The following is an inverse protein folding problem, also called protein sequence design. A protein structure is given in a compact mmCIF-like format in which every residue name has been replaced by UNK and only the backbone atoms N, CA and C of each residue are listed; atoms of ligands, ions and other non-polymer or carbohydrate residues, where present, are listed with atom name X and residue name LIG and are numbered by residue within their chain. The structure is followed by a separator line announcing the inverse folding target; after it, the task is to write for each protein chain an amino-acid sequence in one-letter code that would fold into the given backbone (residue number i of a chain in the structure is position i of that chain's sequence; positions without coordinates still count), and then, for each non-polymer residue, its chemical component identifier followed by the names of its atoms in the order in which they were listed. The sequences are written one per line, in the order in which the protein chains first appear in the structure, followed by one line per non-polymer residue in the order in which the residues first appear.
data_IF_658196838427
#
_entry.id   IF_658196838427
#
_cell.length_a   1.000
_cell.length_b   1.000
_cell.length_c   1.000
_cell.angle_alpha   90.00
_cell.angle_beta   90.00
_cell.angle_gamma   90.00
#
_symmetry.space_group_name_H-M   'P 1'
#
loop_
_entity.id
_entity.type
_entity.pdbx_description
1 polymer ?
#
# COMPACT_ATOMS: atom_id res chain seq x y z
N UNK A 1 -15.45 -0.66 17.90
CA UNK A 1 -14.86 0.21 16.60
C UNK A 1 -14.74 -0.42 15.11
N UNK A 2 -15.31 0.20 14.53
CA UNK A 2 -15.73 -0.33 13.06
C UNK A 2 -13.77 0.35 12.39
N UNK A 3 -13.79 -0.83 11.76
CA UNK A 3 -12.25 -0.61 11.02
C UNK A 3 -12.19 -0.81 9.80
N UNK A 4 -11.04 0.42 9.20
CA UNK A 4 -10.72 0.25 7.99
C UNK A 4 -10.03 -0.21 7.60
N UNK A 5 -9.30 -0.86 6.49
CA UNK A 5 -8.19 -1.34 5.89
C UNK A 5 -8.14 -1.00 4.82
N UNK A 6 -6.34 -0.06 4.82
CA UNK A 6 -6.11 0.97 4.28
C UNK A 6 -5.18 0.01 2.71
N UNK A 7 -5.28 -0.95 3.03
CA UNK A 7 -4.44 -1.43 1.88
C UNK A 7 -4.30 -2.94 2.20
N UNK A 8 -5.22 -3.42 0.95
CA UNK A 8 -5.37 -4.74 0.36
C UNK A 8 -5.08 -4.90 -1.35
N UNK A 9 -5.24 -6.22 -1.75
CA UNK A 9 -4.98 -6.47 -3.15
C UNK A 9 -6.29 -7.76 -3.11
N UNK A 10 -6.73 -7.24 -4.41
CA UNK A 10 -7.67 -8.50 -4.84
C UNK A 10 -6.86 -8.54 -6.56
N UNK A 11 -7.09 -9.56 -6.50
CA UNK A 11 -6.22 -10.29 -8.70
C UNK A 11 -7.52 -10.90 -8.89
N UNK A 12 -7.92 -10.58 -10.02
CA UNK A 12 -8.81 -11.21 -11.21
C UNK A 12 -7.63 -12.47 -12.05
N UNK A 13 -7.01 -12.06 -12.47
CA UNK A 13 -5.41 -12.87 -12.83
C UNK A 13 -4.33 -12.26 -11.93
N UNK A 14 -3.52 -13.09 -11.39
CA UNK A 14 -2.08 -12.84 -10.69
C UNK A 14 -1.06 -13.09 -12.25
N UNK A 15 -0.28 -11.92 -12.44
CA UNK A 15 0.13 -12.03 -13.89
C UNK A 15 1.30 -10.98 -13.30
N UNK A 16 2.18 -10.40 -12.45
CA UNK A 16 2.79 -9.91 -12.42
C UNK A 16 3.99 -9.27 -13.04
N UNK A 17 5.25 -8.95 -12.99
CA UNK A 17 6.24 -8.34 -13.66
C UNK A 17 7.71 -7.91 -12.10
N UNK A 18 8.58 -8.62 -12.26
CA UNK A 18 9.53 -7.37 -11.91
C UNK A 18 10.73 -8.34 -11.89
N UNK A 19 11.91 -8.04 -10.54
CA UNK A 19 13.40 -8.02 -11.43
C UNK A 19 13.66 -9.45 -11.61
N UNK A 20 12.31 -10.86 -10.89
CA UNK A 20 12.56 -12.24 -11.60
C UNK A 20 11.71 -12.62 -12.95
N UNK A 21 11.43 -11.27 -13.29
CA UNK A 21 10.33 -11.49 -14.84
C UNK A 21 9.17 -11.31 -14.53
N UNK A 22 8.11 -12.43 -14.97
CA UNK A 22 6.89 -12.72 -14.67
C UNK A 22 6.84 -13.04 -13.52
N UNK A 23 5.39 -13.05 -13.23
CA UNK A 23 5.04 -13.77 -12.02
C UNK A 23 3.67 -14.39 -12.40
N UNK A 24 3.48 -15.64 -12.33
CA UNK A 24 2.16 -16.39 -12.31
C UNK A 24 1.22 -16.88 -11.61
N UNK A 25 -0.07 -17.41 -11.49
CA UNK A 25 -0.52 -18.36 -10.48
C UNK A 25 -0.90 -19.51 -11.45
N UNK A 26 0.06 -20.72 -10.19
CA UNK A 26 0.14 -21.90 -10.42
C UNK A 26 -1.29 -22.44 -9.86
N UNK A 27 -2.41 -22.18 -9.29
CA UNK A 27 -3.00 -22.98 -7.95
C UNK A 27 -2.97 -23.01 -6.75
N UNK A 28 -4.02 -23.15 -6.12
CA UNK A 28 -3.86 -23.00 -4.50
C UNK A 28 -3.64 -22.23 -3.97
N UNK A 29 -3.10 -20.89 -4.34
CA UNK A 29 -2.79 -19.70 -3.99
C UNK A 29 -0.82 -19.33 -4.46
N UNK A 30 -0.65 -20.40 -5.20
CA UNK A 30 1.26 -20.56 -5.31
C UNK A 30 1.30 -20.29 -6.46
N UNK A 31 2.37 -19.35 -6.70
CA UNK A 31 2.78 -18.50 -7.60
C UNK A 31 4.63 -19.09 -7.96
N UNK A 32 4.45 -18.59 -8.45
CA UNK A 32 5.93 -18.90 -10.18
C UNK A 32 6.72 -17.90 -11.04
N UNK A 33 7.53 -17.54 -10.40
CA UNK A 33 8.52 -16.88 -11.22
C UNK A 33 9.16 -17.24 -12.47
N UNK A 34 9.13 -16.48 -13.18
CA UNK A 34 10.09 -16.96 -14.92
C UNK A 34 11.35 -17.90 -14.28
N UNK A 35 12.12 -17.45 -13.00
CA UNK A 35 13.11 -17.76 -12.58
C UNK A 35 13.08 -19.09 -12.18
N UNK A 36 12.07 -19.36 -12.07
CA UNK A 36 11.13 -20.80 -11.40
C UNK A 36 11.30 -20.61 -9.90
N UNK A 37 11.52 -19.54 -9.20
CA UNK A 37 11.23 -19.77 -7.76
C UNK A 37 9.93 -19.73 -7.81
N UNK A 38 9.23 -20.42 -6.47
CA UNK A 38 7.84 -20.37 -6.19
C UNK A 38 7.75 -19.99 -4.94
N UNK A 39 6.63 -19.44 -4.40
CA UNK A 39 6.01 -19.15 -3.02
C UNK A 39 4.82 -18.98 -2.59
N UNK A 40 4.19 -18.82 -2.26
CA UNK A 40 2.59 -18.93 -1.43
C UNK A 40 2.45 -17.38 -1.17
N UNK A 41 1.44 -17.16 -2.67
CA UNK A 41 0.70 -15.67 -2.53
C UNK A 41 -0.43 -15.59 -1.63
N UNK A 42 -1.72 -16.16 -1.61
CA UNK A 42 -2.27 -16.12 -0.86
C UNK A 42 -3.16 -17.66 -0.48
N UNK A 43 -3.61 -17.39 0.84
CA UNK A 43 -4.24 -19.14 1.24
C UNK A 43 -5.47 -19.71 -0.15
N UNK A 44 -5.53 -21.43 0.07
CA UNK A 44 -6.82 -21.08 -1.22
C UNK A 44 -8.05 -21.25 -0.64
N UNK A 45 -8.28 -20.90 0.75
CA UNK A 45 -9.64 -20.61 1.29
C UNK A 45 -9.81 -19.17 0.31
N UNK A 46 -9.35 -18.22 0.04
CA UNK A 46 -9.63 -16.87 -0.65
C UNK A 46 -9.94 -17.44 -2.18
N UNK A 47 -9.64 -18.09 -2.66
CA UNK A 47 -9.35 -18.93 -4.04
C UNK A 47 -8.37 -19.62 -4.71
N UNK A 48 -8.84 -19.76 -5.70
CA UNK A 48 -7.46 -20.95 -6.46
C UNK A 48 -6.76 -20.13 -7.80
N UNK A 49 -7.40 -19.30 -8.45
CA UNK A 49 -6.20 -18.65 -8.99
C UNK A 49 -6.65 -16.94 -8.93
N UNK A 50 -7.50 -16.45 -8.15
CA UNK A 50 -7.73 -15.22 -7.74
C UNK A 50 -8.18 -15.18 -6.78
N UNK A 51 -8.54 -13.77 -6.13
CA UNK A 51 -9.16 -12.82 -5.12
C UNK A 51 -9.83 -12.36 -5.47
N UNK A 52 -11.19 -12.65 -4.88
CA UNK A 52 -12.79 -12.22 -5.37
C UNK A 52 -12.79 -11.02 -4.19
N UNK A 53 -13.60 -9.88 -4.66
CA UNK A 53 -14.08 -9.44 -3.82
C UNK A 53 -15.11 -9.89 -2.96
N UNK A 54 -15.96 -10.45 -3.10
CA UNK A 54 -16.67 -11.49 -2.52
C UNK A 54 -15.99 -12.63 -1.22
N UNK A 55 -15.31 -12.98 -1.97
CA UNK A 55 -13.68 -13.87 -0.67
C UNK A 55 -13.50 -12.82 0.15
N UNK A 56 -12.95 -11.46 -0.38
CA UNK A 56 -12.30 -10.59 0.57
C UNK A 56 -13.56 -9.80 2.12
N UNK A 57 -14.67 -9.88 1.54
CA UNK A 57 -15.74 -8.93 2.08
C UNK A 57 -16.49 -10.27 3.01
N UNK A 58 -16.23 -11.36 2.68
CA UNK A 58 -16.80 -12.62 4.05
C UNK A 58 -15.66 -12.41 4.74
N UNK A 59 -14.74 -11.96 4.57
CA UNK A 59 -13.46 -12.26 5.45
C UNK A 59 -13.30 -10.73 6.47
N UNK A 60 -14.02 -9.87 5.54
CA UNK A 60 -13.89 -8.38 6.65
C UNK A 60 -14.86 -8.15 7.69
N UNK A 61 -16.55 -9.26 7.03
CA UNK A 61 -17.62 -9.06 7.51
C UNK A 61 -17.55 -10.18 9.17
N UNK A 62 -16.85 -11.10 8.76
CA UNK A 62 -16.47 -12.38 9.71
C UNK A 62 -15.64 -11.04 10.93
N UNK A 63 -15.05 -10.42 10.47
CA UNK A 63 -13.88 -9.62 11.59
C UNK A 63 -14.32 -8.44 12.22
N UNK A 64 -15.17 -7.51 11.51
CA UNK A 64 -15.51 -6.61 12.05
C UNK A 64 -14.82 -5.24 10.63
N UNK A 65 -14.29 -5.81 10.08
CA UNK A 65 -14.13 -4.82 8.64
C UNK A 65 -14.63 -4.07 8.03
N UNK A 66 -14.92 -2.52 8.29
CA UNK A 66 -16.04 -2.29 7.54
C UNK A 66 -16.14 -1.28 6.29
N UNK A 67 -14.68 -1.10 5.81
CA UNK A 67 -14.89 -0.88 4.55
C UNK A 67 -12.68 -1.25 4.11
N UNK A 68 -12.39 -0.90 2.58
CA UNK A 68 -11.16 -1.64 2.66
C UNK A 68 -10.41 -0.97 1.45
N UNK A 69 -9.17 -0.60 1.06
CA UNK A 69 -8.62 0.25 -0.04
C UNK A 69 -7.43 -0.76 -1.18
N UNK A 70 -8.34 -0.72 -2.35
CA UNK A 70 -7.62 -1.48 -3.13
C UNK A 70 -6.41 -0.85 -3.65
N UNK A 71 -4.90 -1.12 -3.35
CA UNK A 71 -3.75 -0.46 -3.80
C UNK A 71 -2.81 -1.21 -4.59
N UNK A 72 -3.39 -1.35 -5.63
CA UNK A 72 -2.73 -2.26 -6.72
C UNK A 72 -1.20 -1.71 -7.14
N UNK A 73 -0.57 -2.67 -7.60
CA UNK A 73 0.83 -2.52 -7.88
C UNK A 73 1.27 -3.74 -8.96
N UNK A 74 2.58 -3.28 -9.44
CA UNK A 74 3.04 -4.33 -10.62
C UNK A 74 3.24 -5.22 -10.15
N UNK A 75 3.55 -6.00 -8.87
CA UNK A 75 3.65 -7.00 -8.35
C UNK A 75 2.94 -8.32 -8.36
N UNK A 76 1.49 -8.03 -8.44
CA UNK A 76 0.34 -8.65 -8.95
C UNK A 76 -0.05 -8.67 -10.02
N UNK A 77 0.35 -7.42 -11.08
CA UNK A 77 0.38 -7.13 -12.28
C UNK A 77 -1.10 -6.09 -12.36
N UNK A 78 -1.04 -5.04 -12.79
CA UNK A 78 -2.00 -4.25 -13.05
C UNK A 78 -3.57 -4.73 -13.05
N UNK A 79 -4.08 -4.24 -11.92
CA UNK A 79 -5.78 -4.75 -11.68
C UNK A 79 -6.56 -3.88 -11.17
N UNK A 80 -6.65 -2.38 -12.58
CA UNK A 80 -7.60 -1.68 -12.93
C UNK A 80 -8.93 -1.81 -12.88
N UNK A 81 -8.70 -2.86 -14.01
CA UNK A 81 -10.66 -2.54 -14.50
C UNK A 81 -11.01 -3.10 -13.35
N UNK A 82 -10.49 -4.78 -12.91
CA UNK A 82 -11.13 -5.24 -11.77
C UNK A 82 -11.37 -4.58 -10.44
N UNK A 83 -10.39 -3.73 -10.25
CA UNK A 83 -10.57 -2.74 -9.24
C UNK A 83 -11.46 -2.14 -9.40
N UNK A 84 -11.54 -1.24 -10.53
CA UNK A 84 -12.87 -0.42 -10.48
C UNK A 84 -14.29 -1.24 -10.60
N UNK A 85 -14.50 -2.21 -10.98
CA UNK A 85 -15.47 -3.17 -11.08
C UNK A 85 -15.95 -3.70 -9.60
N UNK A 86 -14.94 -4.07 -8.97
CA UNK A 86 -14.82 -3.90 -7.39
C UNK A 86 -15.75 -2.62 -6.87
N UNK A 87 -15.35 -1.67 -6.98
CA UNK A 87 -15.73 -0.29 -6.43
C UNK A 87 -17.24 0.03 -7.30
N UNK A 88 -17.40 -0.50 -8.15
CA UNK A 88 -18.65 0.14 -9.00
C UNK A 88 -19.59 -0.67 -8.27
N UNK A 89 -19.65 -2.00 -8.06
CA UNK A 89 -20.19 -3.46 -7.37
C UNK A 89 -20.36 -3.38 -5.53
N UNK A 90 -19.37 -2.28 -5.03
CA UNK A 90 -19.37 -2.29 -3.51
C UNK A 90 -19.08 -1.43 -3.23
N UNK A 91 -19.85 -0.05 -3.29
CA UNK A 91 -19.39 1.28 -3.53
C UNK A 91 -19.37 1.98 -1.93
N UNK A 92 -19.82 1.01 -0.97
CA UNK A 92 -20.09 1.80 0.37
C UNK A 92 -18.80 0.91 0.91
N UNK A 93 -18.33 0.03 0.64
CA UNK A 93 -17.27 -1.28 1.23
C UNK A 93 -15.92 -0.78 0.60
N UNK A 94 -15.64 -0.33 -0.68
CA UNK A 94 -14.35 -0.25 -1.44
C UNK A 94 -14.06 0.86 -2.24
N UNK A 95 -12.98 1.46 -1.66
CA UNK A 95 -12.21 2.21 -2.79
C UNK A 95 -11.11 2.00 -3.27
N UNK A 96 -10.24 2.59 -4.32
CA UNK A 96 -9.27 1.72 -4.95
C UNK A 96 -8.28 2.62 -5.18
N UNK A 97 -6.86 2.60 -5.77
CA UNK A 97 -6.13 3.11 -6.73
C UNK A 97 -5.82 2.98 -7.96
N UNK A 98 -5.95 3.58 -8.74
CA UNK A 98 -5.26 2.59 -10.18
C UNK A 98 -3.62 2.80 -10.63
N UNK A 99 -3.17 2.16 -10.75
CA UNK A 99 -1.86 2.01 -11.58
C UNK A 99 -1.26 1.93 -13.46
N UNK A 100 -0.52 2.80 -13.39
CA UNK A 100 -0.02 2.69 -14.50
C UNK A 100 1.68 2.82 -15.00
N UNK A 101 2.20 2.54 -16.00
CA UNK A 101 3.65 2.55 -15.97
C UNK A 101 4.13 3.66 -17.16
N UNK A 102 4.51 4.97 -16.15
CA UNK A 102 4.75 6.50 -17.09
C UNK A 102 5.87 6.00 -18.22
N UNK A 103 6.67 5.31 -18.49
CA UNK A 103 7.51 4.81 -19.45
C UNK A 103 6.73 3.98 -20.61
N UNK A 104 5.35 3.67 -21.10
CA UNK A 104 4.95 3.01 -21.43
C UNK A 104 4.35 3.88 -22.54
N UNK A 105 4.78 3.89 -23.75
CA UNK A 105 4.39 4.69 -24.98
C UNK A 105 3.11 5.33 -25.12
N UNK A 106 2.13 4.93 -24.47
CA UNK A 106 0.62 5.71 -24.50
C UNK A 106 0.01 6.04 -22.90
N UNK A 107 1.03 5.81 -22.08
CA UNK A 107 0.57 6.51 -20.67
C UNK A 107 -0.14 7.31 -20.15
N UNK A 108 -0.26 8.61 -21.24
CA UNK A 108 -1.32 9.81 -21.58
C UNK A 108 -2.94 9.53 -21.49
N UNK A 109 -2.81 8.19 -22.47
CA UNK A 109 -4.26 7.81 -22.93
C UNK A 109 -4.21 6.82 -22.04
N UNK A 110 -3.98 6.02 -21.04
CA UNK A 110 -4.32 5.40 -19.93
C UNK A 110 -4.40 6.08 -18.88
N UNK A 111 -3.46 7.07 -18.55
CA UNK A 111 -4.22 7.61 -16.96
C UNK A 111 -5.29 8.60 -17.36
N UNK A 112 -5.39 9.09 -18.41
CA UNK A 112 -7.01 9.84 -19.08
C UNK A 112 -7.71 9.02 -18.54
N UNK A 113 -7.84 7.36 -19.46
CA UNK A 113 -8.51 6.79 -19.03
C UNK A 113 -9.23 6.76 -17.54
N UNK A 114 -7.66 6.29 -17.22
CA UNK A 114 -7.65 5.80 -15.59
C UNK A 114 -8.61 7.15 -14.75
N UNK A 115 -8.48 7.86 -14.75
CA UNK A 115 -8.74 9.10 -13.97
C UNK A 115 -9.70 10.21 -14.27
N UNK A 116 -9.93 10.29 -15.51
CA UNK A 116 -10.79 11.00 -15.82
C UNK A 116 -12.25 10.38 -16.20
N UNK A 117 -12.30 9.27 -16.97
CA UNK A 117 -13.57 8.56 -17.45
C UNK A 117 -13.55 7.70 -16.27
N UNK A 118 -13.09 6.45 -15.68
CA UNK A 118 -13.23 5.70 -14.95
C UNK A 118 -13.31 6.31 -13.95
N UNK A 119 -12.96 7.48 -13.05
CA UNK A 119 -12.52 8.53 -11.53
C UNK A 119 -12.37 8.08 -10.67
N UNK A 120 -10.79 7.20 -10.99
CA UNK A 120 -10.31 6.53 -10.07
C UNK A 120 -10.09 8.00 -8.93
N UNK A 121 -9.88 8.25 -7.35
CA UNK A 121 -9.57 8.71 -6.86
C UNK A 121 -8.14 8.69 -6.22
N UNK A 122 -7.38 7.55 -6.41
CA UNK A 122 -6.34 7.41 -6.17
C UNK A 122 -5.23 6.88 -7.20
N UNK A 123 -4.14 7.14 -7.04
CA UNK A 123 -2.78 6.93 -8.01
C UNK A 123 -1.89 6.03 -7.11
N UNK A 124 -1.70 4.56 -7.66
CA UNK A 124 -0.65 4.33 -7.16
C UNK A 124 0.94 4.40 -7.40
N UNK A 125 2.21 4.22 -7.16
CA UNK A 125 3.32 3.97 -7.80
C UNK A 125 4.09 3.32 -6.96
N UNK A 126 4.06 2.00 -6.89
CA UNK A 126 5.30 1.25 -7.07
C UNK A 126 5.94 1.26 -7.79
N UNK A 127 7.23 1.54 -6.43
CA UNK A 127 8.31 2.53 -7.74
C UNK A 127 9.89 1.32 -7.13
N UNK A 128 9.45 -0.08 -6.29
CA UNK A 128 10.49 -1.07 -5.50
C UNK A 128 11.21 -1.42 -6.42
N UNK A 129 12.54 -1.69 -6.39
CA UNK A 129 13.50 -2.68 -7.12
C UNK A 129 13.13 -3.95 -7.10
N UNK A 130 12.46 -4.57 -6.40
CA UNK A 130 11.94 -5.93 -6.25
C UNK A 130 10.62 -6.45 -7.24
N UNK A 131 9.78 -5.46 -6.99
CA UNK A 131 8.66 -5.66 -7.74
C UNK A 131 7.74 -4.42 -8.49
N UNK A 132 8.45 -3.51 -8.23
CA UNK A 132 7.77 -2.36 -8.58
C UNK A 132 8.61 -1.88 -10.11
N UNK A 133 8.26 -0.31 -10.69
CA UNK A 133 8.87 0.18 -11.69
C UNK A 133 10.58 0.22 -11.64
N UNK A 134 11.08 -0.14 -10.78
CA UNK A 134 12.34 0.55 -10.71
C UNK A 134 12.96 -0.89 -10.34
N UNK A 135 12.37 -2.41 -10.98
CA UNK A 135 12.74 -3.50 -11.07
C UNK A 135 13.00 -4.51 -12.56
N UNK A 136 12.07 -3.37 -13.19
CA UNK A 136 12.87 -3.86 -14.85
C UNK A 136 12.35 -2.43 -15.66
N UNK A 137 12.56 -1.37 -15.09
CA UNK A 137 13.12 0.00 -15.71
C UNK A 137 14.56 0.46 -15.36
N UNK A 138 15.12 1.15 -15.50
CA UNK A 138 16.53 1.91 -15.32
C UNK A 138 15.72 2.78 -13.97
N UNK A 139 16.75 3.03 -13.24
CA UNK A 139 16.55 3.81 -11.88
C UNK A 139 15.87 5.22 -12.48
N UNK A 140 14.68 5.79 -11.75
CA UNK A 140 14.56 7.05 -11.90
C UNK A 140 14.76 8.10 -10.39
N UNK A 141 14.82 9.43 -10.56
CA UNK A 141 14.54 10.41 -9.78
C UNK A 141 13.35 10.08 -8.97
N UNK A 142 12.58 10.36 -7.75
CA UNK A 142 11.21 10.54 -7.46
C UNK A 142 10.99 12.08 -7.65
N UNK A 143 11.74 12.98 -7.65
CA UNK A 143 12.10 14.31 -8.01
C UNK A 143 12.48 14.77 -8.78
N UNK A 144 12.69 13.83 -10.07
CA UNK A 144 12.63 14.09 -11.74
C UNK A 144 11.86 14.37 -12.33
N UNK A 145 12.06 14.96 -13.56
CA UNK A 145 11.46 15.14 -14.52
C UNK A 145 9.84 14.44 -14.88
N UNK A 146 10.13 13.42 -15.03
CA UNK A 146 9.07 12.63 -15.39
C UNK A 146 7.76 11.99 -14.28
N UNK A 147 8.61 11.95 -13.08
CA UNK A 147 7.49 12.09 -12.19
C UNK A 147 7.18 13.24 -11.22
N UNK A 148 7.74 14.55 -11.73
CA UNK A 148 7.06 15.98 -11.86
C UNK A 148 6.02 15.79 -12.81
N UNK A 149 5.74 15.18 -13.71
CA UNK A 149 4.88 15.46 -15.05
C UNK A 149 3.77 14.25 -14.28
N UNK A 150 3.62 13.34 -13.76
CA UNK A 150 3.08 12.66 -13.19
C UNK A 150 2.09 13.87 -11.74
N UNK A 151 3.42 13.95 -11.24
CA UNK A 151 2.42 14.50 -9.85
C UNK A 151 1.83 15.65 -10.24
N UNK A 152 2.20 16.72 -11.00
CA UNK A 152 1.12 17.55 -11.17
C UNK A 152 0.22 17.68 -12.07
N UNK A 153 0.14 16.20 -13.02
CA UNK A 153 -0.91 15.25 -13.44
C UNK A 153 -2.31 15.00 -12.45
N UNK A 154 -1.76 14.59 -11.72
CA UNK A 154 -2.51 14.17 -10.60
C UNK A 154 -3.01 15.37 -9.36
N UNK A 155 -2.20 16.24 -8.94
CA UNK A 155 -2.60 17.71 -8.52
C UNK A 155 -3.81 18.75 -9.29
N UNK A 156 -3.59 18.31 -10.58
CA UNK A 156 -4.80 19.10 -11.35
C UNK A 156 -6.20 18.31 -11.09
N UNK A 157 -6.08 16.91 -10.87
CA UNK A 157 -7.08 16.20 -10.51
C UNK A 157 -7.44 16.18 -9.08
N UNK A 158 -6.78 16.31 -8.21
CA UNK A 158 -7.34 16.37 -6.81
C UNK A 158 -6.79 15.00 -6.34
N UNK A 159 -6.15 14.30 -6.84
CA UNK A 159 -5.87 12.96 -6.37
C UNK A 159 -5.22 12.52 -5.28
N UNK A 160 -5.17 11.54 -4.51
CA UNK A 160 -4.10 11.17 -3.59
C UNK A 160 -3.41 9.97 -4.21
N UNK A 161 -1.91 10.41 -4.05
CA UNK A 161 -0.95 9.39 -4.32
C UNK A 161 -0.62 8.81 -3.34
N UNK A 162 -0.27 7.49 -4.12
CA UNK A 162 0.49 6.68 -2.67
C UNK A 162 1.58 5.63 -3.38
N UNK A 163 2.97 5.83 -2.38
CA UNK A 163 4.02 5.76 -3.01
C UNK A 163 4.72 4.11 -2.14
N UNK A 164 5.21 3.76 -2.75
CA UNK A 164 5.69 2.05 -1.90
C UNK A 164 7.07 2.39 -2.83
N UNK A 165 8.33 2.83 -2.02
CA UNK A 165 9.53 3.10 -2.31
C UNK A 165 10.26 2.09 -1.55
N UNK A 166 9.97 0.74 -1.94
CA UNK A 166 10.76 -0.34 -1.19
C UNK A 166 11.11 -0.54 0.17
N UNK A 167 12.75 -0.97 -0.11
CA UNK A 167 12.68 -1.25 1.61
C UNK A 167 14.50 -0.31 1.39
N UNK A 168 14.44 0.24 3.03
CA UNK A 168 16.20 0.54 3.09
C UNK A 168 17.42 -0.08 2.31
N UNK A 169 18.41 0.27 1.43
CA UNK A 169 19.54 1.00 1.26
C UNK A 169 18.99 -0.25 -0.59
N UNK A 170 17.70 -0.01 -0.96
CA UNK A 170 17.64 -0.36 -2.23
C UNK A 170 17.58 1.06 -3.18
N UNK A 171 17.91 0.83 -4.30
CA UNK A 171 18.08 2.36 -5.27
C UNK A 171 16.77 2.99 -5.22
N UNK A 172 15.74 2.36 -5.31
CA UNK A 172 14.26 2.57 -5.08
C UNK A 172 13.95 3.64 -3.62
N UNK A 173 14.89 3.41 -2.47
CA UNK A 173 14.55 4.23 -1.17
C UNK A 173 14.73 5.62 -1.09
N UNK A 174 14.19 6.37 -2.39
CA UNK A 174 14.43 8.06 -2.40
C UNK A 174 13.70 8.71 -1.43
N UNK A 175 14.00 8.68 -0.47
CA UNK A 175 13.25 9.71 0.86
C UNK A 175 13.69 11.08 0.45
N UNK A 176 14.82 11.42 0.34
CA UNK A 176 14.49 13.00 -0.21
C UNK A 176 14.48 13.33 -1.52
N UNK A 177 14.42 12.74 -2.36
CA UNK A 177 13.47 12.82 -3.54
C UNK A 177 11.50 12.76 -3.47
N UNK A 178 11.40 11.82 -2.84
CA UNK A 178 10.17 12.01 -2.33
C UNK A 178 9.88 13.11 -1.46
N UNK A 179 10.35 13.65 -0.50
CA UNK A 179 10.09 14.56 0.43
C UNK A 179 10.26 16.10 -0.48
N UNK A 180 11.24 16.02 -1.30
CA UNK A 180 11.36 17.16 -2.07
C UNK A 180 10.07 17.17 -3.12
N UNK A 181 9.72 16.16 -3.85
CA UNK A 181 8.41 16.27 -4.27
C UNK A 181 7.06 16.85 -3.98
N UNK A 182 6.80 16.22 -2.40
CA UNK A 182 6.12 16.50 -1.37
C UNK A 182 6.01 18.08 -0.90
N UNK A 183 7.02 18.35 -1.41
CA UNK A 183 7.19 19.85 -1.28
C UNK A 183 6.72 21.13 -1.91
N UNK A 184 6.63 20.31 -3.04
CA UNK A 184 6.90 21.07 -4.24
C UNK A 184 4.94 20.94 -4.46
N UNK A 185 4.69 19.84 -4.23
CA UNK A 185 3.13 19.36 -4.88
C UNK A 185 1.81 19.63 -3.28
N UNK A 186 1.92 20.89 -2.57
CA UNK A 186 1.48 20.65 -0.84
C UNK A 186 -0.14 20.75 -0.83
N UNK A 187 -0.71 20.54 -2.46
CA UNK A 187 -1.87 20.64 -2.76
C UNK A 187 -2.45 18.89 -2.62
N UNK A 188 -1.47 18.09 -3.03
CA UNK A 188 -1.38 16.69 -2.86
C UNK A 188 -1.24 15.89 -1.38
N UNK A 189 -2.06 15.46 -1.58
CA UNK A 189 -1.85 13.61 0.19
C UNK A 189 -0.94 12.94 -0.73
N UNK A 190 0.02 12.77 -0.07
CA UNK A 190 0.70 11.49 -0.09
C UNK A 190 0.64 10.73 0.85
N UNK A 191 0.64 9.42 0.08
CA UNK A 191 0.41 7.88 1.56
C UNK A 191 2.15 7.30 0.88
N UNK A 192 2.73 7.09 1.68
CA UNK A 192 3.78 5.97 2.19
C UNK A 192 3.56 4.98 2.32
N UNK A 193 4.18 3.60 1.64
CA UNK A 193 3.49 2.50 2.01
C UNK A 193 4.41 1.96 3.06
N UNK A 194 4.04 0.91 4.24
CA UNK A 194 4.19 -0.20 5.09
C UNK A 194 5.40 0.56 6.06
N UNK A 195 4.95 2.37 6.52
CA UNK A 195 5.69 2.67 7.52
C UNK A 195 7.47 3.04 7.19
N UNK A 196 7.87 3.15 5.76
CA UNK A 196 9.21 2.88 4.93
C UNK A 196 9.55 1.22 4.91
N UNK A 197 8.83 0.55 5.35
CA UNK A 197 9.07 -1.15 5.75
C UNK A 197 10.43 -1.37 6.43
N UNK A 198 10.29 -1.31 7.92
CA UNK A 198 11.27 -1.25 8.65
C UNK A 198 11.53 -2.92 8.77
N UNK A 199 13.01 -3.16 8.79
CA UNK A 199 13.10 -4.88 9.19
C UNK A 199 13.85 -5.22 10.31
N UNK A 200 13.23 -5.01 11.24
CA UNK A 200 14.49 -5.30 13.02
C UNK A 200 14.77 -3.64 12.97
N UNK A 201 15.68 -3.89 13.66
CA UNK A 201 15.97 -2.58 14.31
C UNK A 201 17.95 -2.11 13.96
N UNK A 202 17.97 -2.56 13.18
CA UNK A 202 19.49 -2.47 13.02
C UNK A 202 20.02 -1.38 11.82
N UNK A 203 19.24 -0.34 11.29
CA UNK A 203 19.15 1.04 11.01
C UNK A 203 18.14 1.80 11.33
N UNK A 204 17.40 1.20 12.23
CA UNK A 204 16.74 2.44 13.11
C UNK A 204 17.25 3.84 13.13
N UNK A 205 18.38 4.39 13.19
CA UNK A 205 18.79 5.67 13.06
C UNK A 205 18.31 6.39 11.40
N UNK A 206 18.46 5.25 10.35
CA UNK A 206 18.38 5.67 9.64
C UNK A 206 17.00 6.21 9.05
N UNK A 207 16.30 4.90 9.65
CA UNK A 207 14.57 4.73 9.86
C UNK A 207 14.06 6.26 10.28
N UNK A 208 14.64 6.87 11.29
CA UNK A 208 13.95 7.63 12.22
C UNK A 208 14.19 9.13 11.70
N UNK A 209 15.48 8.92 10.94
CA UNK A 209 15.60 10.30 10.03
C UNK A 209 15.39 10.58 8.80
N UNK A 210 14.66 9.25 8.41
CA UNK A 210 13.62 9.16 7.11
C UNK A 210 11.91 9.37 7.37
N UNK A 211 12.03 9.18 8.75
CA UNK A 211 10.70 9.27 9.06
C UNK A 211 10.49 11.01 9.49
N UNK A 212 11.84 11.84 9.94
CA UNK A 212 11.12 12.94 10.18
C UNK A 212 11.70 13.98 8.84
N UNK A 213 12.94 13.50 7.95
CA UNK A 213 12.62 13.84 6.33
C UNK A 213 11.10 14.05 6.03
N UNK A 214 10.18 13.16 6.11
CA UNK A 214 8.83 13.20 5.39
C UNK A 214 7.71 13.39 6.25
N UNK A 215 8.00 13.84 7.65
CA UNK A 215 6.97 15.00 8.68
C UNK A 215 6.70 16.01 7.74
N UNK A 216 5.94 15.86 6.42
CA UNK A 216 5.50 17.29 6.19
C UNK A 216 4.23 16.76 6.12
N UNK A 217 3.16 18.14 6.44
CA UNK A 217 1.54 18.07 6.88
C UNK A 217 0.54 17.16 5.59
N UNK A 218 1.24 17.06 4.31
CA UNK A 218 0.66 16.63 3.37
C UNK A 218 1.47 14.89 2.86
N UNK A 219 1.72 14.72 4.15
CA UNK A 219 2.49 13.24 4.14
C UNK A 219 1.74 12.31 5.02
N UNK A 220 1.47 11.31 4.89
CA UNK A 220 0.87 10.43 5.97
C UNK A 220 1.52 8.91 5.34
N UNK A 221 1.29 7.25 6.17
CA UNK A 221 1.79 6.50 6.39
C UNK A 221 0.75 5.64 6.29
N UNK A 222 1.22 4.76 5.74
CA UNK A 222 0.20 3.37 6.33
C UNK A 222 1.19 2.27 6.66
N UNK A 223 0.58 1.09 7.77
CA UNK A 223 0.92 0.25 8.66
C UNK A 223 1.03 -1.06 7.82
N UNK A 224 0.70 -0.89 6.42
CA UNK A 224 0.68 -2.34 6.04
C UNK A 224 1.81 -3.43 5.91
N UNK A 225 1.97 -4.56 6.28
CA UNK A 225 2.97 -5.38 6.34
C UNK A 225 3.64 -5.18 7.58
N UNK A 226 3.70 -4.29 8.58
CA UNK A 226 4.39 -3.89 9.56
C UNK A 226 4.99 -5.03 10.31
N UNK A 227 3.89 -6.28 10.66
CA UNK A 227 4.22 -6.97 11.67
C UNK A 227 5.01 -7.95 10.59
N UNK A 228 4.71 -8.42 9.62
CA UNK A 228 4.69 -9.57 8.26
C UNK A 228 6.66 -9.19 8.45
N UNK A 229 6.69 -7.78 8.31
CA UNK A 229 8.41 -7.46 7.94
C UNK A 229 9.21 -7.32 9.40
N UNK A 230 8.33 -7.76 10.19
CA UNK A 230 9.21 -8.31 11.81
C UNK A 230 9.88 -9.50 11.79
N UNK A 231 9.42 -10.65 10.89
CA UNK A 231 9.44 -12.08 11.06
C UNK A 231 11.36 -12.43 11.57
N UNK A 232 11.28 -13.16 12.15
CA UNK A 232 10.54 -14.42 12.12
C UNK A 232 9.60 -14.05 14.30
N UNK A 233 9.46 -12.75 14.08
CA UNK A 233 8.93 -12.23 15.44
C UNK A 233 7.25 -12.55 15.44
N UNK A 234 6.66 -13.57 16.62
CA UNK A 234 5.38 -13.97 16.86
C UNK A 234 4.54 -12.66 17.21
N UNK A 235 3.65 -13.14 17.12
CA UNK A 235 2.28 -12.44 17.62
C UNK A 235 2.47 -11.61 19.17
N UNK A 236 2.70 -10.74 19.50
CA UNK A 236 1.70 -9.92 19.45
C UNK A 236 2.88 -8.42 18.61
N UNK A 237 3.76 -9.13 18.23
CA UNK A 237 4.93 -8.24 17.03
C UNK A 237 5.40 -6.90 18.22
N UNK A 238 6.00 -7.06 18.97
CA UNK A 238 6.83 -5.95 20.35
C UNK A 238 7.69 -5.48 18.96
N UNK A 239 8.12 -5.74 17.92
CA UNK A 239 9.12 -4.76 17.38
C UNK A 239 8.26 -3.44 16.33
N UNK A 240 7.15 -4.15 15.80
CA UNK A 240 6.17 -3.57 15.08
C UNK A 240 5.39 -2.27 15.79
N UNK A 241 5.07 -2.44 16.93
CA UNK A 241 4.41 -1.86 18.27
C UNK A 241 5.54 -0.43 18.75
N UNK A 242 7.02 -0.96 18.67
CA UNK A 242 7.84 -0.21 19.12
C UNK A 242 8.08 0.58 17.85
N UNK A 243 7.70 0.60 16.32
CA UNK A 243 8.30 1.14 15.25
C UNK A 243 6.92 2.51 15.64
N UNK A 244 5.71 1.90 15.44
CA UNK A 244 4.45 2.63 15.57
C UNK A 244 4.45 3.63 16.66
N UNK A 245 5.23 3.61 17.64
CA UNK A 245 5.25 4.31 19.22
C UNK A 245 6.36 6.00 18.29
N UNK A 246 7.53 5.13 17.88
CA UNK A 246 8.62 5.87 17.16
C UNK A 246 8.00 6.65 16.16
N UNK A 247 7.06 6.30 15.68
CA UNK A 247 6.70 7.41 14.31
C UNK A 247 5.24 8.10 15.09
N UNK A 248 5.01 7.68 16.04
CA UNK A 248 3.67 8.38 16.71
C UNK A 248 4.41 10.20 17.38
N UNK A 249 5.88 9.46 17.93
CA UNK A 249 6.54 10.82 18.44
C UNK A 249 7.05 11.47 17.58
N UNK A 250 7.07 10.97 16.45
CA UNK A 250 7.63 11.91 14.95
C UNK A 250 5.96 12.88 14.80
N UNK A 251 5.20 11.87 14.23
CA UNK A 251 4.73 12.74 13.14
C UNK A 251 3.01 13.01 14.05
N UNK A 252 2.50 12.36 15.00
CA UNK A 252 1.31 12.01 15.70
C UNK A 252 0.40 10.61 15.15
N UNK A 253 -0.35 10.08 16.10
CA UNK A 253 -1.05 8.46 15.50
C UNK A 253 -2.16 9.61 14.73
N UNK A 254 -2.36 10.57 14.28
CA UNK A 254 -2.97 10.70 13.00
C UNK A 254 -2.85 11.01 11.25
N UNK A 255 -1.43 10.73 11.50
CA UNK A 255 -0.60 10.12 10.41
C UNK A 255 -0.44 9.04 10.15
N UNK A 256 -0.98 7.94 10.69
CA UNK A 256 -0.53 6.80 10.39
C UNK A 256 -1.75 6.28 10.10
N UNK A 257 -2.24 5.08 9.54
CA UNK A 257 -3.50 4.11 9.01
C UNK A 257 -2.89 3.08 8.88
N UNK A 258 -3.63 1.64 9.45
CA UNK A 258 -3.32 0.49 9.64
C UNK A 258 -4.37 -0.41 8.12
N UNK A 259 -3.31 -0.25 7.48
CA UNK A 259 -3.85 -1.98 6.35
C UNK A 259 -3.01 -3.22 6.70
N UNK A 260 -3.60 -4.56 6.48
CA UNK A 260 -3.70 -5.84 6.37
C UNK A 260 -2.80 -6.16 5.26
N UNK A 261 -2.41 -5.31 3.73
CA UNK A 261 -1.75 -6.18 2.67
C UNK A 261 -1.83 -7.50 2.61
N UNK A 262 -3.23 -7.92 2.86
CA UNK A 262 -3.88 -9.09 1.99
C UNK A 262 -3.91 -8.74 0.43
N UNK A 263 -3.86 -10.34 -0.26
CA UNK A 263 -3.90 -11.36 0.46
C UNK A 263 -2.38 -12.39 1.08
N UNK A 264 -1.19 -11.66 1.28
CA UNK A 264 -0.15 -12.04 1.16
C UNK A 264 0.09 -12.92 2.78
N UNK A 265 -0.25 -11.39 3.50
CA UNK A 265 -0.11 -11.60 4.78
C UNK A 265 -0.69 -12.79 5.64
N UNK A 266 -2.01 -13.22 4.92
CA UNK A 266 -2.84 -14.30 5.29
C UNK A 266 -2.49 -15.56 5.16
N UNK A 267 -1.07 -15.82 4.25
CA UNK A 267 -0.32 -16.90 4.33
C UNK A 267 0.22 -17.79 5.67
N UNK A 268 0.30 -16.30 6.79
CA UNK A 268 1.41 -16.15 8.01
C UNK A 268 0.44 -16.22 9.26
N UNK A 269 -0.68 -15.09 9.00
CA UNK A 269 -1.09 -15.03 9.61
C UNK A 269 -2.68 -15.11 9.91
N UNK A 270 -3.96 -14.54 11.24
CA UNK A 270 -5.15 -14.77 10.67
C UNK A 270 -5.15 -13.30 10.32
N UNK A 271 -5.83 -12.79 9.51
CA UNK A 271 -7.11 -11.54 9.29
C UNK A 271 -6.52 -10.68 11.05
N UNK A 272 -7.76 -11.20 11.71
CA UNK A 272 -7.66 -10.44 13.47
C UNK A 272 -6.03 -10.22 13.59
N UNK A 273 -5.28 -11.19 13.64
CA UNK A 273 -3.77 -10.77 14.32
C UNK A 273 -3.19 -9.31 13.86
N UNK A 274 -3.67 -9.33 12.20
CA UNK A 274 -3.02 -8.28 11.45
C UNK A 274 -3.29 -6.84 12.34
N UNK A 275 -4.18 -6.80 13.03
CA UNK A 275 -5.05 -5.41 13.47
C UNK A 275 -5.21 -5.56 14.84
N UNK A 276 -5.55 -6.60 15.44
CA UNK A 276 -5.51 -7.17 17.06
C UNK A 276 -3.91 -6.40 17.79
N UNK A 277 -3.26 -6.60 17.48
CA UNK A 277 -1.76 -5.80 17.96
C UNK A 277 -1.44 -4.58 18.13
N UNK A 278 -2.56 -3.97 17.38
CA UNK A 278 -2.88 -2.86 18.03
C UNK A 278 -4.26 -2.25 18.37
N UNK A 279 -5.16 -3.20 17.86
CA UNK A 279 -6.41 -2.96 18.72
C UNK A 279 -6.32 -3.26 20.56
N UNK A 280 -5.92 -4.66 20.24
CA UNK A 280 -5.51 -5.29 21.68
C UNK A 280 -4.34 -4.54 22.87
N UNK A 281 -3.23 -3.62 22.31
CA UNK A 281 -2.15 -3.01 22.55
C UNK A 281 -2.87 -2.04 23.79
N UNK A 282 -2.08 -2.51 25.27
CA UNK A 282 -1.91 -1.63 25.86
C UNK A 282 -1.11 -0.12 25.95
N UNK A 283 -0.68 -0.44 24.88
CA UNK A 283 0.57 0.68 24.60
C UNK A 283 -0.31 1.88 24.07
N UNK A 284 -1.08 1.90 23.25
CA UNK A 284 -1.93 2.42 22.77
C UNK A 284 -3.43 3.16 23.74
N UNK A 285 -3.43 4.52 23.50
CA UNK A 285 -4.89 5.00 23.81
C UNK A 285 -5.73 4.50 23.12
N UNK A 286 -7.45 4.61 23.31
CA UNK A 286 -8.17 4.41 22.41
C UNK A 286 -8.52 5.16 21.51
N UNK A 287 -8.03 6.65 21.42
CA UNK A 287 -8.18 7.61 20.63
C UNK A 287 -7.00 7.54 19.57
N UNK A 288 -5.75 7.06 19.82
CA UNK A 288 -4.75 7.03 18.78
C UNK A 288 -4.85 5.51 18.10
N UNK A 289 -5.54 4.55 19.07
CA UNK A 289 -6.53 3.16 18.42
C UNK A 289 -7.13 3.81 16.82
N UNK A 290 -8.12 4.42 17.34
CA UNK A 290 -9.07 5.12 16.45
C UNK A 290 -8.69 5.69 15.30
N UNK A 291 -7.49 6.92 15.76
CA UNK A 291 -6.98 6.96 14.35
C UNK A 291 -6.29 6.00 13.52
N UNK A 292 -5.35 5.26 14.05
CA UNK A 292 -4.65 4.23 13.15
C UNK A 292 -5.75 3.37 12.35
N UNK A 293 -6.81 3.14 13.39
CA UNK A 293 -7.79 1.85 12.69
C UNK A 293 -9.01 2.17 12.03
N UNK A 294 -9.02 3.81 12.21
CA UNK A 294 -10.26 4.06 11.17
C UNK A 294 -9.96 5.30 10.67
N UNK A 295 -10.46 6.30 11.51
CA UNK A 295 -10.12 7.57 11.11
C UNK A 295 -8.98 8.40 10.03
N UNK A 296 -8.02 8.20 10.44
CA UNK A 296 -6.69 8.21 9.25
C UNK A 296 -7.33 8.21 7.97
N UNK A 297 -8.02 6.50 8.07
CA UNK A 297 -8.07 5.95 6.64
C UNK A 297 -9.20 6.52 6.06
N UNK A 298 -10.57 6.87 6.84
CA UNK A 298 -11.08 7.73 6.66
C UNK A 298 -11.44 9.17 5.36
N UNK A 299 -10.63 9.77 6.48
CA UNK A 299 -10.13 11.18 6.16
C UNK A 299 -9.76 11.05 4.33
N UNK A 300 -8.72 10.05 4.44
CA UNK A 300 -7.73 10.07 3.62
C UNK A 300 -8.15 9.28 1.93
N UNK A 301 -9.26 8.72 2.26
CA UNK A 301 -9.42 7.95 1.02
C UNK A 301 -11.27 7.64 0.95
N UNK A 302 -12.02 7.96 2.25
CA UNK A 302 -13.20 7.93 1.93
C UNK A 302 -14.30 9.39 1.82
N UNK A 303 -13.41 10.42 2.55
CA UNK A 303 -14.02 11.43 2.53
C UNK A 303 -13.15 12.73 1.40
N UNK A 304 -12.93 11.86 0.63
CA UNK A 304 -12.73 12.65 -0.90
C UNK A 304 -13.91 12.72 -1.61
N UNK A 305 -14.49 13.72 -1.90
CA UNK A 305 -15.52 14.41 -2.10
C UNK A 305 -15.62 14.24 -3.54
N UNK A 306 -16.28 13.60 -4.40
CA UNK A 306 -16.65 13.28 -5.69
C UNK A 306 -16.94 14.87 -6.24
#
# INVERSE_FOLDING_TARGET
MKIIDAHIHLCQNLNGFGAKGELRCIGGGFVEYADGSTFQMFPAVLGEYNVTPEAVLSLMDREGVEKAVMLQGNFIGPQNLYTWEAMQKYPDRFTGAACYDPFCRKYQDVRRHLFEELRFPIVKFEVSDGSGLMSYHREFALDGEMMEEQLCYAESLGLTVVFDIGRHGGCCWQVQGLAAAAKRHPGLQFVVCHLLAPQGRSYETDWREAMKTLNLDNVVFDLASLSSNQRPEPYPYPTAIWFIKEAMHILGADRMMWGSDLPSNLCRDSYRHLFDYILESHVFTECEKESMLRNTADRIYFALKH
#
